data_IF_208256136387
#
_entry.id   IF_208256136387
#
_cell.length_a   1.000
_cell.length_b   1.000
_cell.length_c   1.000
_cell.angle_alpha   90.00
_cell.angle_beta   90.00
_cell.angle_gamma   90.00
#
_symmetry.space_group_name_H-M   'P 1'
#
loop_
_entity.id
_entity.type
_entity.pdbx_description
1 polymer ?
#
# COMPACT_ATOMS: atom_id res chain seq x y z
N UNK A 1 -0.28 -0.48 -0.75
CA UNK A 1 -1.09 -0.45 -1.25
C UNK A 1 -2.51 -0.39 -1.11
N UNK A 2 -3.52 0.83 -1.62
CA UNK A 2 -5.07 1.06 -1.20
C UNK A 2 -5.51 0.58 -2.82
N UNK A 3 -6.67 -0.01 -2.60
CA UNK A 3 -7.82 -0.08 -3.79
C UNK A 3 -9.14 0.08 -3.60
N UNK A 4 -9.86 1.42 -4.31
CA UNK A 4 -10.88 2.12 -3.54
C UNK A 4 -11.25 2.53 -2.30
N UNK A 5 -12.12 2.22 -1.67
CA UNK A 5 -12.34 2.13 -0.11
C UNK A 5 -11.08 1.56 0.81
N UNK A 6 -10.79 0.75 0.30
CA UNK A 6 -9.18 0.14 1.41
C UNK A 6 -8.43 0.98 1.17
N UNK A 7 -9.02 2.21 1.25
CA UNK A 7 -7.55 3.33 2.07
C UNK A 7 -8.30 3.63 3.40
N UNK A 8 -9.17 3.41 3.67
CA UNK A 8 -10.10 3.52 4.93
C UNK A 8 -8.67 2.74 6.40
N UNK A 9 -8.35 1.48 5.98
CA UNK A 9 -7.72 1.09 6.86
C UNK A 9 -6.56 1.11 6.75
N UNK A 10 -5.67 1.66 5.47
CA UNK A 10 -4.61 2.24 5.59
C UNK A 10 -4.44 3.48 6.18
N UNK A 11 -5.52 4.32 5.91
CA UNK A 11 -5.16 5.64 6.63
C UNK A 11 -5.36 6.12 8.13
N UNK A 12 -5.79 4.43 8.81
CA UNK A 12 -5.41 4.03 9.99
C UNK A 12 -4.22 3.76 10.63
N UNK A 13 -3.26 3.30 10.07
CA UNK A 13 -1.89 2.39 10.23
C UNK A 13 -1.26 3.90 9.87
N UNK A 14 -1.36 5.19 8.44
CA UNK A 14 -0.85 6.30 8.75
C UNK A 14 -0.97 6.93 10.15
N UNK A 15 -2.45 7.73 10.28
CA UNK A 15 -2.41 8.33 11.71
C UNK A 15 -1.81 7.50 12.90
N UNK A 16 -1.98 6.47 13.14
CA UNK A 16 -1.22 5.49 14.07
C UNK A 16 0.20 5.93 14.39
N UNK A 17 0.66 5.82 12.91
CA UNK A 17 2.28 5.50 12.52
C UNK A 17 2.34 7.04 13.10
N UNK A 18 1.96 8.03 12.67
CA UNK A 18 2.30 9.27 12.75
C UNK A 18 1.92 9.90 14.65
N UNK A 19 0.89 9.41 14.63
CA UNK A 19 0.28 9.70 16.50
C UNK A 19 1.61 8.82 17.44
N UNK A 20 2.32 7.67 17.21
CA UNK A 20 3.29 7.43 17.41
C UNK A 20 4.71 7.66 17.42
N UNK A 21 5.16 8.84 16.47
CA UNK A 21 5.73 9.46 15.75
C UNK A 21 7.05 8.27 14.94
N UNK A 22 6.52 7.51 14.72
CA UNK A 22 7.33 6.51 13.82
C UNK A 22 7.69 7.49 12.39
N UNK A 23 9.13 7.73 12.10
CA UNK A 23 9.59 8.17 11.14
C UNK A 23 10.12 6.85 9.96
N UNK A 24 9.42 6.31 9.92
CA UNK A 24 10.03 5.42 8.68
C UNK A 24 9.40 6.12 7.00
N UNK A 25 10.61 5.85 5.99
CA UNK A 25 9.95 5.21 4.64
C UNK A 25 8.34 4.99 4.02
N UNK A 26 7.49 5.76 3.95
CA UNK A 26 6.17 5.45 3.55
C UNK A 26 6.08 5.66 1.99
N UNK A 27 5.51 4.75 1.47
CA UNK A 27 5.04 5.04 -0.07
C UNK A 27 3.45 4.61 -0.26
N UNK A 28 2.61 5.52 -0.31
CA UNK A 28 0.87 5.13 -0.63
C UNK A 28 0.50 5.08 -2.05
N UNK A 29 0.81 3.96 -2.15
CA UNK A 29 -0.34 3.71 -3.80
C UNK A 29 -1.38 3.39 -3.37
N UNK A 30 -2.31 4.68 -4.04
CA UNK A 30 -3.93 4.12 -4.35
C UNK A 30 -4.16 4.30 -5.35
N UNK A 31 -4.59 2.79 -5.81
CA UNK A 31 -5.35 2.71 -7.21
C UNK A 31 -7.14 2.65 -6.84
N UNK A 32 -8.05 3.69 -7.70
CA UNK A 32 -9.16 3.70 -8.16
C UNK A 32 -9.27 3.90 -9.55
N UNK A 33 -10.68 3.71 -10.07
CA UNK A 33 -11.19 3.69 -10.91
C UNK A 33 -11.06 5.09 -12.36
N UNK A 34 -11.66 6.36 -11.32
CA UNK A 34 -11.82 7.72 -11.82
C UNK A 34 -11.42 8.50 -10.59
N UNK A 35 -11.17 10.30 -10.49
CA UNK A 35 -10.24 10.62 -9.91
C UNK A 35 -11.51 11.02 -8.66
N UNK A 36 -12.96 10.76 -8.62
CA UNK A 36 -13.48 11.46 -7.24
C UNK A 36 -13.84 10.10 -6.67
N UNK A 37 -13.28 9.09 -7.28
CA UNK A 37 -12.87 7.68 -6.21
C UNK A 37 -11.45 7.55 -5.26
N UNK A 38 -10.87 8.44 -5.34
CA UNK A 38 -10.00 9.64 -4.37
C UNK A 38 -10.46 10.73 -3.47
N UNK A 39 -11.44 9.95 -2.67
CA UNK A 39 -12.94 10.90 -1.73
C UNK A 39 -11.67 11.46 -0.86
N UNK A 40 -10.43 11.19 -0.19
CA UNK A 40 -10.02 12.05 0.71
C UNK A 40 -8.51 12.26 0.59
N UNK A 41 -8.42 12.42 -0.77
CA UNK A 41 -6.73 12.43 -1.70
C UNK A 41 -6.05 13.93 -0.87
N UNK A 42 -6.92 15.31 -0.05
CA UNK A 42 -6.59 16.28 -0.25
C UNK A 42 -5.76 15.89 1.65
N UNK A 43 -6.38 15.01 2.33
CA UNK A 43 -6.01 14.55 3.52
C UNK A 43 -4.24 14.33 3.11
N UNK A 44 -4.00 13.36 2.41
CA UNK A 44 -3.39 11.99 1.82
C UNK A 44 -1.99 13.22 1.34
N UNK A 45 -2.49 14.34 0.95
CA UNK A 45 -1.31 15.47 0.38
C UNK A 45 -1.21 16.48 1.22
N UNK A 46 -1.80 16.98 2.15
CA UNK A 46 -1.20 17.45 3.52
C UNK A 46 -0.40 16.59 4.06
N UNK A 47 -0.96 14.98 4.40
CA UNK A 47 0.32 14.26 4.87
C UNK A 47 1.70 14.21 4.11
N UNK A 48 1.91 14.30 2.69
CA UNK A 48 2.96 14.48 2.09
C UNK A 48 4.28 15.80 2.00
N UNK A 49 2.71 16.79 2.83
CA UNK A 49 3.60 17.85 2.44
C UNK A 49 4.33 17.87 4.51
N UNK A 50 3.89 17.02 5.06
CA UNK A 50 4.06 17.59 6.79
C UNK A 50 4.71 16.47 7.36
N UNK A 51 5.31 15.00 6.22
CA UNK A 51 5.77 14.16 6.84
C UNK A 51 6.81 13.81 5.71
N UNK A 52 8.55 14.50 5.74
CA UNK A 52 9.53 14.19 4.96
C UNK A 52 9.70 13.19 4.31
N UNK A 53 9.07 11.59 4.78
CA UNK A 53 9.21 10.35 4.61
C UNK A 53 7.79 9.51 3.90
N UNK A 54 6.98 10.27 3.61
CA UNK A 54 5.79 9.86 2.60
C UNK A 54 5.97 10.76 1.48
N UNK A 55 5.45 9.42 0.83
CA UNK A 55 5.35 9.43 -0.63
C UNK A 55 3.41 9.17 -1.60
N UNK A 56 2.99 10.15 -2.02
CA UNK A 56 1.76 9.68 -2.28
C UNK A 56 1.59 9.10 -4.17
N UNK A 57 1.53 8.18 -4.27
CA UNK A 57 1.02 8.22 -5.73
C UNK A 57 -0.18 7.50 -5.84
N UNK A 58 -1.02 8.46 -6.16
CA UNK A 58 -2.39 8.02 -7.06
C UNK A 58 -2.68 7.68 -8.27
N UNK A 59 -3.26 6.37 -8.63
CA UNK A 59 -3.08 5.34 -9.75
C UNK A 59 -4.68 5.31 -10.38
N UNK A 60 -4.47 5.97 -11.44
CA UNK A 60 -6.38 5.68 -12.09
C UNK A 60 -6.23 4.61 -13.12
N UNK A 61 -7.24 3.78 -12.78
CA UNK A 61 -7.23 2.45 -14.32
C UNK A 61 -8.15 2.67 -15.04
N UNK A 62 -9.17 4.25 -15.33
CA UNK A 62 -9.87 4.41 -16.09
C UNK A 62 -10.09 5.45 -16.36
N UNK A 63 -9.19 6.80 -16.20
CA UNK A 63 -9.84 8.63 -15.68
C UNK A 63 -10.25 8.73 -17.07
N UNK A 64 -11.52 9.64 -16.57
CA UNK A 64 -12.32 10.03 -17.34
C UNK A 64 -12.00 11.49 -17.65
N UNK A 65 -11.81 11.91 -19.79
CA UNK A 65 -11.68 13.29 -19.96
C UNK A 65 -11.79 14.49 -19.12
N UNK A 66 -12.83 14.46 -18.28
CA UNK A 66 -13.58 15.69 -17.65
C UNK A 66 -12.66 15.46 -16.08
N UNK A 67 -11.84 14.39 -15.67
CA UNK A 67 -10.85 14.16 -14.54
C UNK A 67 -9.49 15.04 -14.53
N UNK A 68 -9.22 15.30 -16.04
CA UNK A 68 -7.95 15.89 -16.39
C UNK A 68 -6.87 15.32 -15.97
N UNK A 69 -6.51 14.05 -16.16
CA UNK A 69 -5.57 13.48 -15.45
C UNK A 69 -4.14 13.72 -15.70
N UNK A 70 -3.18 13.72 -14.87
CA UNK A 70 -1.54 14.08 -15.62
C UNK A 70 -1.23 12.95 -14.95
N UNK A 71 -1.43 12.35 -13.93
CA UNK A 71 -0.92 11.22 -12.76
C UNK A 71 -0.72 9.72 -13.78
N UNK A 72 -0.40 8.97 -12.98
CA UNK A 72 -0.20 7.36 -13.42
C UNK A 72 -1.79 6.68 -13.52
N UNK A 73 -1.61 6.08 -14.90
CA UNK A 73 -2.64 5.25 -15.00
C UNK A 73 -2.76 4.11 -15.28
N UNK A 74 -3.48 2.95 -15.02
CA UNK A 74 -3.09 1.52 -14.91
C UNK A 74 -3.21 0.60 -13.90
N UNK A 75 -2.70 0.03 -13.19
CA UNK A 75 -2.88 -0.79 -12.26
C UNK A 75 -1.34 -0.83 -11.31
N UNK A 76 -2.20 -0.91 -9.87
CA UNK A 76 -1.54 0.08 -8.86
C UNK A 76 -0.26 -0.71 -8.69
N UNK A 77 -0.65 -2.27 -8.61
CA UNK A 77 0.76 -3.50 -8.44
C UNK A 77 1.84 -3.25 -9.34
N UNK A 78 1.84 -3.23 -10.98
CA UNK A 78 2.31 -2.04 -11.54
C UNK A 78 3.24 -0.96 -11.51
N UNK A 79 2.67 0.05 -10.93
CA UNK A 79 3.23 1.00 -10.60
C UNK A 79 4.11 1.04 -9.70
N UNK A 80 4.06 0.50 -8.59
CA UNK A 80 4.96 -0.16 -7.79
C UNK A 80 6.06 -0.37 -8.35
N UNK A 81 6.05 -1.69 -9.12
CA UNK A 81 7.39 -2.30 -9.47
C UNK A 81 8.28 -1.70 -10.86
N UNK A 82 7.21 -0.65 -11.17
CA UNK A 82 7.65 0.54 -11.98
C UNK A 82 9.01 1.67 -11.33
N UNK A 83 8.84 1.76 -10.06
CA UNK A 83 9.16 2.48 -9.34
C UNK A 83 10.27 2.13 -8.78
N UNK A 84 10.01 0.57 -7.81
CA UNK A 84 10.85 -0.03 -7.12
C UNK A 84 11.38 -1.42 -8.12
N UNK A 85 13.04 -1.64 -8.29
CA UNK A 85 13.57 -2.26 -8.72
C UNK A 85 13.59 -3.37 -7.92
N UNK A 86 13.55 -3.41 -6.97
CA UNK A 86 13.73 -4.13 -5.65
C UNK A 86 12.92 -3.61 -4.62
N UNK A 87 12.44 -4.67 -3.91
CA UNK A 87 11.05 -5.11 -2.83
C UNK A 87 11.38 -5.87 -2.16
N UNK A 88 12.69 -6.51 -1.87
CA UNK A 88 13.19 -6.89 -0.93
C UNK A 88 13.40 -6.42 0.16
N UNK A 89 13.62 -5.79 0.63
CA UNK A 89 13.12 -4.72 2.40
C UNK A 89 12.71 -4.10 2.34
N UNK A 90 11.49 -4.12 1.47
CA UNK A 90 9.84 -3.47 1.66
C UNK A 90 9.12 -4.74 2.10
N UNK A 91 8.17 -3.62 3.00
CA UNK A 91 6.93 -4.51 3.86
C UNK A 91 5.65 -3.88 3.07
N UNK A 92 4.78 -4.63 2.30
CA UNK A 92 3.65 -4.33 1.52
C UNK A 92 2.44 -4.79 2.04
N UNK A 93 2.14 -3.89 2.79
CA UNK A 93 0.47 -3.74 2.93
C UNK A 93 -0.95 -3.53 1.92
N UNK A 94 -1.82 -4.61 1.36
CA UNK A 94 -2.43 -4.17 0.57
C UNK A 94 -3.64 -4.89 0.77
N UNK A 95 -4.82 -3.41 0.42
CA UNK A 95 -5.81 -3.33 1.08
C UNK A 95 -6.97 -2.93 -0.37
N UNK A 96 -8.26 -3.71 -0.40
CA UNK A 96 -8.95 -3.18 -1.69
C UNK A 96 -9.81 -4.86 -2.43
N UNK A 97 -10.20 -4.27 -3.20
CA UNK A 97 -10.92 -5.56 -4.08
C UNK A 97 -9.90 -6.60 -4.21
N UNK A 98 -9.97 -7.79 -3.88
CA UNK A 98 -9.57 -9.24 -3.88
C UNK A 98 -8.99 -9.80 -4.94
N UNK A 99 -9.55 -9.47 -6.24
CA UNK A 99 -8.74 -8.95 -7.61
C UNK A 99 -7.08 -8.90 -7.83
N UNK A 100 -7.61 -7.30 -6.99
CA UNK A 100 -6.22 -6.14 -6.76
C UNK A 100 -5.23 -7.11 -6.02
N UNK A 101 -5.59 -7.41 -4.78
CA UNK A 101 -4.59 -8.16 -3.77
C UNK A 101 -3.93 -9.33 -4.21
N UNK A 102 -5.00 -10.00 -4.97
CA UNK A 102 -4.20 -11.45 -5.57
C UNK A 102 -3.33 -10.90 -6.69
N UNK A 103 -3.65 -10.39 -7.47
CA UNK A 103 -2.58 -9.80 -8.99
C UNK A 103 -1.56 -9.06 -8.00
N UNK A 104 -1.65 -8.42 -7.14
CA UNK A 104 -0.29 -7.73 -6.56
C UNK A 104 0.39 -8.98 -6.03
N UNK A 105 -0.05 -9.40 -4.63
CA UNK A 105 0.68 -10.97 -4.15
C UNK A 105 1.65 -12.08 -5.50
N UNK A 106 0.48 -12.22 -6.75
CA UNK A 106 1.10 -12.87 -7.72
C UNK A 106 2.43 -11.89 -8.39
N UNK A 107 1.84 -10.83 -8.75
CA UNK A 107 3.36 -10.45 -9.56
C UNK A 107 4.16 -10.06 -8.71
N UNK A 108 3.97 -9.61 -7.28
CA UNK A 108 5.44 -9.30 -6.43
C UNK A 108 5.63 -10.27 -6.32
N UNK A 109 5.57 -11.62 -5.91
CA UNK A 109 5.99 -13.04 -5.66
C UNK A 109 7.04 -13.49 -7.53
N UNK A 110 6.37 -12.87 -7.91
CA UNK A 110 6.97 -13.56 -9.41
C UNK A 110 8.46 -12.77 -9.77
N UNK A 111 8.13 -11.47 -9.49
CA UNK A 111 9.11 -10.42 -9.77
C UNK A 111 10.16 -10.58 -8.72
N UNK A 112 10.08 -10.94 -7.38
CA UNK A 112 10.87 -10.96 -6.13
C UNK A 112 10.28 -12.28 -4.95
N UNK A 113 10.85 -13.62 -4.91
CA UNK A 113 10.42 -14.85 -4.71
C UNK A 113 10.48 -14.59 -3.20
N UNK A 114 11.81 -13.89 -2.36
CA UNK A 114 11.67 -13.49 -1.64
C UNK A 114 10.82 -12.85 -0.51
N UNK A 115 10.04 -12.41 -1.30
CA UNK A 115 9.00 -11.29 -0.92
C UNK A 115 7.29 -12.04 -0.47
N UNK A 116 7.53 -13.31 0.25
CA UNK A 116 6.35 -13.74 0.44
C UNK A 116 6.21 -13.96 1.64
N UNK A 117 7.41 -13.38 2.37
CA UNK A 117 6.94 -12.90 3.98
C UNK A 117 6.99 -11.72 4.60
N UNK A 118 6.42 -10.87 3.25
CA UNK A 118 6.94 -9.42 3.50
C UNK A 118 5.13 -8.78 2.91
N UNK A 119 4.49 -9.51 2.21
CA UNK A 119 3.11 -9.09 1.44
C UNK A 119 1.90 -9.15 3.24
N UNK A 120 1.27 -8.07 2.99
CA UNK A 120 0.76 -8.20 4.19
C UNK A 120 -1.07 -8.02 3.70
N UNK A 121 -1.84 -9.28 3.29
CA UNK A 121 -3.00 -8.26 3.15
C UNK A 121 -4.13 -7.78 4.26
N UNK A 122 -4.28 -7.09 4.25
CA UNK A 122 -5.43 -6.38 5.20
C UNK A 122 -6.62 -6.65 4.43
N UNK A 123 -7.03 -7.47 5.29
CA UNK A 123 -8.65 -8.64 4.23
C UNK A 123 -9.60 -7.93 5.34
N UNK A 124 -10.91 -6.97 4.86
CA UNK A 124 -11.94 -6.77 5.78
C UNK A 124 -12.74 -8.03 4.84
N UNK A 125 -13.15 -9.01 5.25
CA UNK A 125 -14.07 -10.13 5.56
C UNK A 125 -14.48 -11.06 4.72
N UNK A 126 -15.01 -12.26 4.30
CA UNK A 126 -14.64 -13.21 4.00
C UNK A 126 -16.07 -13.23 2.33
N UNK A 127 -15.70 -13.40 0.92
CA UNK A 127 -16.79 -14.57 0.43
C UNK A 127 -15.81 -15.37 -0.35
N UNK A 128 -16.05 -16.48 0.01
CA UNK A 128 -15.54 -17.73 -0.74
C UNK A 128 -14.54 -18.66 -1.15
N UNK A 129 -13.32 -18.33 -0.58
CA UNK A 129 -11.79 -19.38 -1.23
C UNK A 129 -11.74 -19.69 0.48
N UNK A 130 -11.68 -21.21 0.62
CA UNK A 130 -11.43 -21.63 1.53
C UNK A 130 -9.96 -22.38 2.01
N UNK A 131 -9.52 -22.30 2.70
CA UNK A 131 -8.23 -22.76 3.02
C UNK A 131 -6.88 -21.83 2.88
N UNK A 132 -6.52 -21.33 3.97
CA UNK A 132 -5.48 -20.54 4.58
C UNK A 132 -4.94 -19.26 4.97
N UNK A 133 -5.97 -18.50 5.28
CA UNK A 133 -5.71 -17.53 5.42
C UNK A 133 -7.13 -16.56 6.35
N UNK A 134 -6.22 -17.27 7.61
CA UNK A 134 -6.71 -17.18 8.96
C UNK A 134 -5.91 -15.66 9.77
N UNK A 135 -5.93 -15.00 9.63
CA UNK A 135 -5.26 -14.32 10.39
C UNK A 135 -5.55 -12.48 10.07
N UNK A 136 -6.59 -12.54 11.33
CA UNK A 136 -6.41 -12.05 12.99
C UNK A 136 -6.73 -9.86 12.63
N UNK A 137 -7.91 -10.06 12.53
CA UNK A 137 -8.36 -8.72 13.11
C UNK A 137 -8.05 -7.74 14.32
N UNK A 138 -7.39 -8.57 15.29
CA UNK A 138 -7.17 -8.08 17.23
C UNK A 138 -6.16 -8.18 16.85
N UNK A 139 -4.92 -8.95 16.63
CA UNK A 139 -3.73 -8.90 16.36
C UNK A 139 -2.97 -7.88 15.44
N UNK A 140 -3.15 -7.52 14.58
CA UNK A 140 -3.00 -6.71 13.46
C UNK A 140 -1.82 -5.38 13.77
N UNK A 141 -2.34 -5.22 14.87
CA UNK A 141 -1.98 -3.37 15.14
C UNK A 141 -0.83 -3.85 16.06
N UNK A 142 -0.47 -5.19 16.74
CA UNK A 142 0.22 -5.50 17.42
C UNK A 142 1.47 -5.91 16.77
N UNK A 143 1.01 -6.62 15.51
CA UNK A 143 1.89 -7.32 15.07
C UNK A 143 2.45 -6.22 14.26
N UNK A 144 2.16 -5.08 13.75
CA UNK A 144 2.49 -3.80 13.21
C UNK A 144 3.36 -3.31 13.72
N UNK A 145 3.17 -3.18 15.36
CA UNK A 145 4.59 -2.71 16.33
C UNK A 145 5.71 -3.97 16.08
N UNK A 146 5.64 -5.19 16.29
CA UNK A 146 6.72 -6.28 16.20
C UNK A 146 7.47 -6.37 14.69
N UNK A 147 6.62 -6.18 13.32
CA UNK A 147 7.35 -6.13 12.41
C UNK A 147 7.80 -4.74 11.87
N UNK A 148 7.34 -3.67 12.74
CA UNK A 148 7.72 -2.47 12.54
C UNK A 148 9.50 -2.31 13.13
N UNK A 149 9.45 -3.00 14.39
CA UNK A 149 11.19 -3.53 14.85
C UNK A 149 11.70 -4.31 13.97
N UNK A 150 11.60 -5.04 13.63
CA UNK A 150 12.48 -6.17 13.01
C UNK A 150 12.95 -5.92 12.05
N UNK A 151 12.76 -4.36 11.16
CA UNK A 151 14.16 -4.15 9.96
C UNK A 151 14.90 -2.62 10.41
N UNK A 152 15.11 -2.85 11.54
CA UNK A 152 15.63 -1.33 12.40
C UNK A 152 17.62 -1.98 11.60
N UNK A 153 17.72 -2.68 10.78
CA UNK A 153 19.32 -2.79 10.02
C UNK A 153 19.52 -2.07 9.52
N UNK A 154 20.74 -1.17 8.88
CA UNK A 154 21.30 -0.37 8.59
C UNK A 154 20.89 -0.14 6.89
N UNK A 155 20.20 0.58 6.47
CA UNK A 155 20.10 1.76 5.40
C UNK A 155 21.20 1.33 4.49
N UNK A 156 20.55 0.12 3.44
CA UNK A 156 21.06 0.31 1.69
C UNK A 156 19.75 0.11 0.96
N UNK A 157 18.68 0.44 1.16
CA UNK A 157 17.03 0.10 0.69
C UNK A 157 17.00 1.41 -0.49
N UNK A 158 16.94 0.69 -1.54
CA UNK A 158 16.99 1.53 -2.63
C UNK A 158 15.61 2.89 -2.28
N UNK A 159 16.30 4.04 -2.82
CA UNK A 159 15.53 5.03 -2.89
C UNK A 159 14.63 5.21 -4.31
N UNK A 160 13.20 5.52 -3.97
CA UNK A 160 12.06 5.89 -5.13
C UNK A 160 13.06 6.36 -6.64
N UNK A 161 13.00 5.67 -7.47
CA UNK A 161 13.21 5.81 -8.88
C UNK A 161 12.85 8.04 -9.02
#
# INVERSE_FOLDING_TARGET
>A
MAGATGFAPIKGMIEYARHKGINRPMALYWGVQSAVDLYQRDIVRIWEAELPHFTFVPVLSAPLPEDQWTGRTGFVHQAILDDFSDLSCHQVYACGASRMVEAGFKTFTEAVPCLKTSFIPILSCPQGLEESLTFVVSPILERIDESMDRVSGPSSCARLR
#
